data_IF_706721536343
#
_entry.id   IF_706721536343
#
_cell.length_a   1.000
_cell.length_b   1.000
_cell.length_c   1.000
_cell.angle_alpha   90.00
_cell.angle_beta   90.00
_cell.angle_gamma   90.00
#
_symmetry.space_group_name_H-M   'P 1'
#
loop_
_entity.id
_entity.type
_entity.pdbx_description
1 polymer ?
#
# COMPACT_ATOMS: atom_id res chain seq x y z
N UNK A 1 -4.17 -14.20 10.16
CA UNK A 1 -4.15 -12.72 9.51
C UNK A 1 -4.90 -12.23 10.64
N UNK A 2 -4.27 -10.73 10.60
CA UNK A 2 -4.51 -9.28 12.05
C UNK A 2 -5.56 -9.05 10.85
N UNK A 3 -6.83 -8.97 11.77
CA UNK A 3 -7.66 -7.84 11.62
C UNK A 3 -7.52 -6.23 11.46
N UNK A 4 -8.76 -6.01 10.96
CA UNK A 4 -8.43 -4.57 10.61
C UNK A 4 -8.12 -3.26 11.68
N UNK A 5 -8.86 -3.92 12.86
CA UNK A 5 -8.94 -3.14 14.30
C UNK A 5 -7.33 -3.45 15.08
N UNK A 6 -7.32 -4.75 14.96
CA UNK A 6 -6.02 -5.03 15.80
C UNK A 6 -4.74 -4.30 14.53
N UNK A 7 -4.91 -4.20 13.20
CA UNK A 7 -3.84 -3.51 12.25
C UNK A 7 -3.52 -2.14 12.47
N UNK A 8 -5.35 -1.37 13.06
CA UNK A 8 -4.98 0.11 13.48
C UNK A 8 -4.20 0.78 14.62
N UNK A 9 -4.94 -0.43 15.91
CA UNK A 9 -4.40 -0.51 16.81
C UNK A 9 -2.62 -0.31 17.16
N UNK A 10 -2.04 -1.37 16.62
CA UNK A 10 -0.81 -1.94 16.58
C UNK A 10 0.05 -1.22 14.92
N UNK A 11 -0.69 -0.02 14.42
CA UNK A 11 0.29 0.62 14.28
C UNK A 11 1.11 2.02 14.37
N UNK A 12 1.58 2.53 14.30
CA UNK A 12 2.35 3.64 14.22
C UNK A 12 1.84 5.03 13.15
N UNK A 13 1.57 4.17 12.14
CA UNK A 13 1.18 5.15 10.76
C UNK A 13 0.11 4.35 9.88
N UNK A 14 -0.74 4.72 9.66
CA UNK A 14 -2.26 4.13 9.41
C UNK A 14 -2.60 5.64 8.10
N UNK A 15 -2.66 4.83 6.83
CA UNK A 15 -2.55 6.04 5.43
C UNK A 15 -3.74 4.96 4.16
N UNK A 16 -3.71 6.21 3.28
CA UNK A 16 -4.23 5.45 2.29
C UNK A 16 -3.71 6.55 1.13
N UNK A 17 -3.16 5.79 0.13
CA UNK A 17 -2.12 6.51 -1.07
C UNK A 17 -2.76 5.99 -2.39
N UNK A 18 -2.51 6.70 -2.93
CA UNK A 18 -2.71 6.66 -4.54
C UNK A 18 -1.59 6.57 -5.27
N UNK A 19 -1.15 6.15 -6.18
CA UNK A 19 0.25 5.76 -7.63
C UNK A 19 -0.49 7.05 -8.81
N UNK A 20 0.58 7.88 -8.21
CA UNK A 20 0.36 9.06 -9.39
C UNK A 20 1.69 8.82 -10.66
N UNK A 21 2.70 7.85 -10.41
CA UNK A 21 3.55 7.56 -11.30
C UNK A 21 4.22 6.03 -11.32
N UNK A 22 3.84 5.43 -11.97
CA UNK A 22 4.19 4.05 -12.15
C UNK A 22 5.41 3.88 -13.71
N UNK A 23 6.34 3.10 -13.00
CA UNK A 23 7.43 2.70 -14.20
C UNK A 23 7.59 1.29 -13.79
N UNK A 24 8.10 0.78 -15.23
CA UNK A 24 8.21 -0.63 -15.36
C UNK A 24 9.84 -0.78 -16.02
N UNK A 25 10.93 -1.56 -15.26
CA UNK A 25 12.02 -1.73 -16.04
C UNK A 25 12.35 -3.22 -15.93
N UNK A 26 13.19 -3.86 -17.07
CA UNK A 26 13.64 -5.21 -16.73
C UNK A 26 14.11 -5.34 -15.34
N UNK A 27 14.18 -6.68 -15.28
CA UNK A 27 14.60 -7.15 -14.07
C UNK A 27 16.83 -6.67 -14.08
N UNK A 28 17.22 -6.23 -13.33
CA UNK A 28 18.87 -6.01 -13.62
C UNK A 28 19.70 -6.93 -13.71
N UNK A 29 19.35 -7.56 -13.51
CA UNK A 29 20.22 -9.23 -13.23
C UNK A 29 19.66 -9.98 -14.72
N UNK A 30 18.85 -9.38 -15.30
CA UNK A 30 18.02 -10.36 -16.93
C UNK A 30 17.80 -11.64 -16.25
N UNK A 31 17.29 -12.22 -15.08
CA UNK A 31 16.87 -13.33 -14.63
C UNK A 31 15.91 -13.49 -15.22
N UNK A 32 14.82 -12.51 -15.37
CA UNK A 32 13.27 -12.10 -15.71
C UNK A 32 12.88 -12.58 -17.53
N UNK A 33 11.59 -13.19 -17.45
CA UNK A 33 11.05 -13.19 -18.41
C UNK A 33 10.48 -11.56 -18.70
N UNK A 34 11.06 -10.50 -19.90
CA UNK A 34 10.54 -9.65 -20.14
C UNK A 34 9.14 -9.58 -21.12
N UNK A 35 8.62 -9.46 -20.84
CA UNK A 35 7.94 -8.65 -19.97
C UNK A 35 7.21 -8.62 -18.96
N UNK A 36 7.51 -10.27 -18.64
CA UNK A 36 6.37 -10.68 -17.48
C UNK A 36 7.18 -10.53 -16.07
N UNK A 37 7.81 -10.74 -16.18
CA UNK A 37 9.12 -10.22 -14.57
C UNK A 37 9.56 -8.86 -15.25
N UNK A 38 9.40 -7.84 -14.05
CA UNK A 38 9.79 -6.47 -13.99
C UNK A 38 10.09 -6.24 -13.02
N UNK A 39 11.04 -5.23 -12.58
CA UNK A 39 10.78 -4.54 -11.29
C UNK A 39 9.84 -3.13 -11.99
N UNK A 40 9.05 -2.54 -10.80
CA UNK A 40 7.80 -1.95 -10.73
C UNK A 40 8.50 -0.60 -9.85
N UNK A 41 8.66 0.68 -10.34
CA UNK A 41 8.92 1.71 -9.31
C UNK A 41 7.51 2.54 -9.26
N UNK A 42 6.98 2.83 -7.96
CA UNK A 42 6.01 3.44 -8.05
C UNK A 42 6.37 4.88 -7.02
N UNK A 43 5.50 5.67 -7.48
CA UNK A 43 5.50 7.40 -6.59
C UNK A 43 4.23 7.42 -6.24
N UNK A 44 3.78 6.97 -4.55
CA UNK A 44 2.72 7.48 -3.98
C UNK A 44 2.33 8.81 -3.48
N UNK A 45 1.20 8.93 -3.91
CA UNK A 45 0.83 10.51 -3.04
C UNK A 45 -0.21 10.27 -1.89
N UNK A 46 -0.50 10.47 -0.48
CA UNK A 46 -1.16 10.35 0.47
C UNK A 46 -2.41 11.07 0.45
N UNK A 47 -3.33 10.06 -0.07
CA UNK A 47 -4.56 10.97 -0.10
C UNK A 47 -5.58 11.22 1.43
N UNK A 48 -5.42 10.36 2.07
CA UNK A 48 -5.82 10.42 3.96
C UNK A 48 -4.93 9.51 4.68
N UNK A 49 -4.95 10.28 5.70
CA UNK A 49 -4.71 9.85 6.87
C UNK A 49 -5.20 9.63 7.96
N UNK A 50 -5.05 8.22 9.05
CA UNK A 50 -5.55 8.00 9.77
C UNK A 50 -5.26 7.67 11.08
N UNK A 51 -3.43 7.53 11.08
CA UNK A 51 -3.01 7.68 12.21
C UNK A 51 -1.42 8.08 11.69
N UNK A 52 -0.56 8.57 12.49
CA UNK A 52 0.80 9.15 12.34
C UNK A 52 0.97 10.35 12.00
N UNK A 53 1.99 10.64 11.47
CA UNK A 53 2.39 12.15 11.46
C UNK A 53 2.39 12.44 9.50
N UNK A 54 2.05 11.50 8.66
CA UNK A 54 1.46 12.02 7.42
C UNK A 54 0.85 13.06 7.45
N UNK A 55 1.01 13.50 6.24
CA UNK A 55 -0.32 14.52 5.41
C UNK A 55 -0.42 14.14 4.45
N UNK A 56 -1.84 15.35 3.91
CA UNK A 56 -2.32 14.66 2.76
C UNK A 56 -1.58 15.13 1.46
N UNK A 57 -1.26 14.63 0.40
CA UNK A 57 -0.51 15.37 -0.42
C UNK A 57 1.27 14.98 0.08
N UNK A 58 1.44 14.54 1.17
CA UNK A 58 2.91 14.09 1.00
C UNK A 58 3.22 12.98 -0.11
N UNK A 59 4.53 12.47 -0.79
CA UNK A 59 4.81 11.75 -1.43
C UNK A 59 5.90 10.49 -0.92
N UNK A 60 5.41 9.45 -1.28
CA UNK A 60 6.92 8.27 -0.71
C UNK A 60 7.25 7.67 -2.50
N UNK A 61 8.10 6.97 -2.20
CA UNK A 61 8.57 5.97 -3.53
C UNK A 61 8.70 4.56 -2.67
N UNK A 62 8.30 3.36 -3.93
CA UNK A 62 8.58 1.97 -3.54
C UNK A 62 9.08 1.55 -4.76
N UNK A 63 9.65 0.47 -4.71
CA UNK A 63 10.49 0.11 -5.44
C UNK A 63 9.76 -1.34 -5.39
N UNK A 64 9.38 -2.34 -6.43
CA UNK A 64 9.08 -3.79 -6.02
C UNK A 64 9.25 -4.58 -7.40
N UNK A 65 9.74 -6.12 -7.13
CA UNK A 65 10.06 -6.76 -7.98
C UNK A 65 8.47 -7.67 -8.44
N UNK A 66 7.93 -7.86 -9.23
CA UNK A 66 7.05 -8.31 -10.15
C UNK A 66 7.60 -9.37 -11.08
N UNK A 67 7.31 -10.93 -10.10
CA UNK A 67 7.30 -11.83 -11.02
C UNK A 67 5.99 -12.72 -11.18
N UNK A 68 6.08 -13.45 -12.33
CA UNK A 68 4.88 -14.28 -12.63
C UNK A 68 4.02 -13.95 -12.23
N UNK A 69 3.61 -12.69 -13.29
CA UNK A 69 1.50 -12.01 -13.50
C UNK A 69 1.00 -12.92 -13.38
N UNK A 70 1.37 -14.36 -14.07
CA UNK A 70 0.46 -15.55 -14.01
C UNK A 70 -0.09 -16.14 -13.01
N UNK A 71 -0.02 -15.98 -12.17
CA UNK A 71 -0.24 -16.71 -10.63
C UNK A 71 -1.23 -15.35 -10.07
N UNK A 72 -2.56 -15.58 -9.37
CA UNK A 72 -3.37 -14.89 -8.25
C UNK A 72 -3.04 -13.74 -7.59
N UNK A 73 -1.96 -14.37 -6.73
CA UNK A 73 -1.28 -13.97 -5.53
C UNK A 73 -0.42 -12.78 -6.11
N UNK A 74 0.20 -12.09 -7.41
CA UNK A 74 1.23 -11.73 -7.55
C UNK A 74 0.76 -10.49 -8.36
N UNK A 75 -0.60 -10.34 -8.68
CA UNK A 75 -1.77 -9.45 -9.50
C UNK A 75 -1.67 -8.38 -7.98
N UNK A 76 -1.88 -8.77 -6.86
CA UNK A 76 -1.84 -8.19 -5.85
C UNK A 76 -0.62 -7.43 -5.16
N UNK A 77 0.41 -7.47 -5.76
CA UNK A 77 1.56 -6.58 -5.81
C UNK A 77 1.76 -5.73 -7.03
N UNK A 78 1.09 -5.71 -8.09
CA UNK A 78 1.12 -4.27 -9.19
C UNK A 78 0.51 -3.48 -8.62
N UNK A 79 1.19 -1.81 -8.65
CA UNK A 79 0.61 -0.87 -8.69
C UNK A 79 0.01 -0.44 -10.06
N UNK A 80 -1.45 -0.06 -10.35
CA UNK A 80 -2.06 0.50 -11.30
C UNK A 80 -2.22 2.00 -10.64
N UNK A 81 -2.26 2.64 -11.84
CA UNK A 81 -2.81 3.98 -11.89
C UNK A 81 -4.43 4.24 -11.22
N UNK A 82 -4.64 5.41 -10.38
CA UNK A 82 -5.71 5.36 -9.88
C UNK A 82 -6.06 4.71 -8.80
N UNK A 83 -4.99 3.20 -8.44
CA UNK A 83 -5.49 2.06 -7.13
C UNK A 83 -5.32 3.20 -6.19
N UNK A 84 -6.34 2.91 -4.96
CA UNK A 84 -5.85 3.49 -4.25
C UNK A 84 -5.52 2.02 -2.66
N UNK A 85 -4.72 2.13 -2.59
CA UNK A 85 -4.16 1.22 -1.07
C UNK A 85 -3.93 1.80 0.18
N UNK A 86 -3.92 0.95 1.25
CA UNK A 86 -3.58 1.35 2.36
C UNK A 86 -2.35 1.02 2.64
N UNK A 87 -1.59 1.76 3.64
CA UNK A 87 -0.42 1.32 4.13
C UNK A 87 -0.43 1.74 5.81
N UNK A 88 0.62 0.90 6.21
CA UNK A 88 0.30 0.48 7.60
C UNK A 88 2.48 0.44 7.78
N UNK A 89 2.55 0.90 9.02
CA UNK A 89 3.86 0.93 10.12
C UNK A 89 3.69 0.71 10.92
N UNK A 90 4.68 -0.36 11.37
CA UNK A 90 4.89 -0.22 13.10
C UNK A 90 5.93 0.02 13.55
N UNK A 91 7.17 1.02 12.64
CA UNK A 91 7.96 1.73 13.11
C UNK A 91 8.22 2.69 12.08
N UNK A 92 7.94 3.81 11.91
CA UNK A 92 8.29 4.47 11.07
C UNK A 92 9.89 4.56 10.72
N UNK A 93 10.02 5.41 9.09
CA UNK A 93 9.55 5.65 8.28
C UNK A 93 8.99 4.30 7.38
N UNK A 94 8.81 3.17 7.58
CA UNK A 94 8.88 1.60 6.98
C UNK A 94 7.81 2.04 6.65
N UNK A 95 7.17 1.83 5.19
CA UNK A 95 5.47 1.93 4.74
C UNK A 95 5.23 0.26 4.18
N UNK A 96 4.44 -0.90 5.03
CA UNK A 96 3.91 -1.89 4.05
C UNK A 96 2.64 -1.49 3.37
N UNK A 97 2.07 -2.47 2.28
CA UNK A 97 0.98 -2.26 2.01
C UNK A 97 0.20 -3.25 3.29
N UNK A 98 -1.20 -2.95 3.34
CA UNK A 98 -1.97 -3.60 3.92
C UNK A 98 -2.93 -4.47 2.73
N UNK A 99 -2.19 -5.66 2.92
CA UNK A 99 -3.01 -6.30 1.46
C UNK A 99 -4.24 -7.03 1.86
N UNK A 100 -5.19 -6.73 0.89
CA UNK A 100 -6.50 -7.26 0.82
C UNK A 100 -7.45 -5.67 1.64
N UNK A 101 -6.87 -5.07 2.42
CA UNK A 101 -7.45 -3.72 2.40
C UNK A 101 -7.91 -2.97 1.42
N UNK A 102 -9.10 -2.84 0.64
CA UNK A 102 -9.47 -1.75 -0.26
C UNK A 102 -9.93 -0.44 0.50
N UNK A 103 -10.31 0.57 0.49
CA UNK A 103 -10.48 1.89 0.83
C UNK A 103 -12.31 1.66 1.20
N UNK A 104 -12.55 0.89 0.28
CA UNK A 104 -14.35 0.58 0.16
C UNK A 104 -14.77 -0.64 1.49
N UNK A 105 -13.71 -1.61 1.54
CA UNK A 105 -13.81 -2.32 2.62
C UNK A 105 -13.70 -2.30 4.49
N UNK A 106 -12.68 -1.06 4.24
CA UNK A 106 -11.88 -0.72 5.70
C UNK A 106 -11.50 0.92 5.78
N UNK A 107 -12.40 1.38 4.76
CA UNK A 107 -11.88 2.80 4.97
C UNK A 107 -13.03 3.47 5.69
N UNK A 108 -14.48 3.23 6.10
CA UNK A 108 -15.10 3.71 6.85
C UNK A 108 -14.75 3.11 8.49
N UNK A 109 -14.24 2.05 8.65
CA UNK A 109 -13.95 0.98 9.71
C UNK A 109 -12.88 1.92 10.47
N UNK A 110 -11.81 2.31 9.67
CA UNK A 110 -10.73 3.11 10.06
C UNK A 110 -11.40 4.27 10.21
N UNK A 111 -11.61 5.06 9.34
CA UNK A 111 -12.80 6.48 9.20
C UNK A 111 -13.49 6.16 11.48
N UNK A 112 -14.25 5.46 11.54
CA UNK A 112 -14.94 5.03 12.87
C UNK A 112 -13.78 5.15 13.86
N UNK A 113 -12.96 3.48 14.17
CA UNK A 113 -11.88 3.90 14.70
C UNK A 113 -10.73 5.02 15.25
N UNK A 114 -10.38 6.09 13.91
CA UNK A 114 -9.99 7.07 14.10
C UNK A 114 -10.31 8.22 14.59
N UNK A 115 -11.90 8.26 14.48
CA UNK A 115 -12.98 9.48 15.65
C UNK A 115 -13.04 8.74 17.27
N UNK A 116 -12.54 7.33 17.33
CA UNK A 116 -12.79 6.57 18.58
C UNK A 116 -14.13 6.32 18.98
N UNK A 117 -15.24 5.84 18.03
CA UNK A 117 -16.46 6.03 17.70
C UNK A 117 -16.81 4.50 17.66
N UNK A 118 -15.49 3.46 17.68
CA UNK A 118 -15.15 1.90 18.08
C UNK A 118 -14.19 2.05 18.91
N UNK A 119 -14.80 1.71 20.45
CA UNK A 119 -14.07 0.58 21.61
C UNK A 119 -14.12 -0.49 21.34
N UNK A 120 -13.43 -1.38 21.34
CA UNK A 120 -13.57 -2.44 21.32
C UNK A 120 -13.98 -3.25 22.65
#
# INVERSE_FOLDING_TARGET
MEGPENKFNNSDTLLLAQPISTTREPLPDGSGLWPRDYRQHVVWEVVKVWKGSAKVGDQFEQTRWIRGTGGHCSAYEVAEEGQRVVFYSKHPPQLSRYYHASEEAFGLLFDALARGTITP
#
